data_IF_871386288980
#
_entry.id   IF_871386288980
#
_cell.length_a   1.000
_cell.length_b   1.000
_cell.length_c   1.000
_cell.angle_alpha   90.00
_cell.angle_beta   90.00
_cell.angle_gamma   90.00
#
_symmetry.space_group_name_H-M   'P 1'
#
loop_
_entity.id
_entity.type
_entity.pdbx_description
1 polymer ?
#
# COMPACT_ATOMS: atom_id res chain seq x y z
N UNK A 1 -12.26 8.58 16.47
CA UNK A 1 -10.61 8.38 16.23
C UNK A 1 -10.13 7.15 16.30
N UNK A 2 -9.54 6.83 15.43
CA UNK A 2 -8.89 5.26 15.33
C UNK A 2 -7.33 5.68 16.01
N UNK A 3 -6.77 4.86 16.62
CA UNK A 3 -5.24 5.21 17.07
C UNK A 3 -4.39 3.63 17.11
N UNK A 4 -2.93 3.34 16.37
CA UNK A 4 -2.27 2.66 16.74
C UNK A 4 -2.21 1.83 17.35
N UNK A 5 -1.67 1.03 17.03
CA UNK A 5 -1.87 -0.32 15.36
C UNK A 5 -3.37 -0.71 15.02
N UNK A 6 -3.16 -0.92 13.72
CA UNK A 6 -4.68 -1.13 13.47
C UNK A 6 -4.24 -2.40 12.88
N UNK A 7 -5.02 -3.27 12.97
CA UNK A 7 -5.41 -5.21 12.88
C UNK A 7 -5.89 -5.00 10.77
N UNK A 8 -6.08 -5.93 10.82
CA UNK A 8 -6.23 -6.77 9.30
C UNK A 8 -7.53 -6.16 8.89
N UNK A 9 -8.56 -6.10 10.10
CA UNK A 9 -10.08 -6.23 9.89
C UNK A 9 -10.48 -4.49 9.79
N UNK A 10 -9.83 -4.18 10.32
CA UNK A 10 -9.92 -2.65 10.55
C UNK A 10 -9.59 -2.01 9.09
N UNK A 11 -8.38 -2.20 8.62
CA UNK A 11 -7.66 -1.70 7.27
C UNK A 11 -8.63 -2.32 6.58
N UNK A 12 -9.27 -3.66 6.20
CA UNK A 12 -10.14 -3.99 5.40
C UNK A 12 -11.56 -2.91 5.42
N UNK A 13 -12.06 -2.63 6.37
CA UNK A 13 -12.98 -1.76 6.13
C UNK A 13 -12.73 -0.56 5.40
N UNK A 14 -11.45 0.28 5.35
CA UNK A 14 -11.24 1.25 4.94
C UNK A 14 -10.66 1.34 3.52
N UNK A 15 -10.18 0.38 2.73
CA UNK A 15 -9.47 0.47 1.82
C UNK A 15 -10.39 -0.21 0.46
N UNK A 16 -10.31 -0.11 -0.53
CA UNK A 16 -11.11 -0.22 -1.58
C UNK A 16 -11.07 -1.86 -2.06
N UNK A 17 -9.54 -2.57 -1.62
CA UNK A 17 -9.77 -3.94 -2.09
C UNK A 17 -10.58 -4.73 -0.76
N UNK A 18 -10.76 -6.16 -1.39
CA UNK A 18 -11.53 -7.28 -0.97
C UNK A 18 -11.33 -8.76 -0.50
N UNK A 19 -12.01 -9.09 0.37
CA UNK A 19 -11.14 -10.59 1.01
C UNK A 19 -9.61 -10.82 0.58
N UNK A 20 -9.20 -11.50 -0.45
CA UNK A 20 -7.90 -12.57 -0.11
C UNK A 20 -6.73 -10.95 -1.01
N UNK A 21 -7.40 -9.89 -1.68
CA UNK A 21 -6.79 -8.97 -1.93
C UNK A 21 -6.50 -7.55 -1.05
N UNK A 22 -6.85 -8.20 0.18
CA UNK A 22 -6.65 -7.13 1.34
C UNK A 22 -5.35 -7.65 1.75
N UNK A 23 -3.90 -6.95 1.54
CA UNK A 23 -2.50 -7.51 1.18
C UNK A 23 -1.81 -6.82 2.88
N UNK A 24 -2.46 -6.50 3.19
CA UNK A 24 -1.95 -5.20 5.00
C UNK A 24 -2.05 -6.06 5.69
N UNK A 25 -1.60 -6.46 6.58
CA UNK A 25 -1.75 -7.24 8.44
C UNK A 25 -2.50 -5.86 9.08
N UNK A 26 -1.39 -5.07 9.49
CA UNK A 26 -0.92 -4.14 10.60
C UNK A 26 -0.47 -2.80 9.70
N UNK A 27 -1.15 -1.43 10.43
CA UNK A 27 -0.83 -0.33 10.21
C UNK A 27 -0.18 0.21 11.36
N UNK A 28 1.30 0.17 11.59
CA UNK A 28 1.85 0.29 12.97
C UNK A 28 1.94 1.93 13.56
N UNK A 29 1.79 3.05 12.23
CA UNK A 29 1.98 4.15 12.79
C UNK A 29 1.55 4.94 11.53
N UNK A 30 0.93 6.26 11.69
CA UNK A 30 0.40 7.46 10.49
C UNK A 30 0.20 8.56 10.93
N UNK A 31 0.90 9.28 10.47
CA UNK A 31 0.39 10.73 10.60
C UNK A 31 0.01 11.79 9.73
N UNK A 32 -0.22 12.79 9.28
CA UNK A 32 -0.51 13.88 8.33
C UNK A 32 0.34 13.43 6.69
N UNK A 33 1.00 13.14 6.82
CA UNK A 33 2.23 12.93 5.75
C UNK A 33 2.89 11.35 5.58
N UNK A 34 3.02 10.47 6.40
CA UNK A 34 3.22 9.43 6.06
C UNK A 34 1.91 8.14 6.73
N UNK A 35 2.70 6.85 6.47
CA UNK A 35 2.27 5.34 6.99
C UNK A 35 3.21 4.17 6.98
N UNK A 36 3.24 3.57 8.46
CA UNK A 36 4.21 2.20 8.30
C UNK A 36 3.11 1.66 7.88
N UNK A 37 3.15 0.33 7.27
CA UNK A 37 2.45 -0.75 7.46
C UNK A 37 3.29 -2.56 7.21
N UNK A 38 2.84 -3.15 7.76
CA UNK A 38 3.72 -4.74 8.23
C UNK A 38 2.95 -5.36 7.90
N UNK A 39 3.01 -6.36 6.94
CA UNK A 39 2.47 -7.57 6.43
C UNK A 39 3.27 -9.23 6.20
N UNK A 40 2.55 -9.97 6.47
CA UNK A 40 3.57 -11.56 6.07
C UNK A 40 2.74 -12.55 4.89
N UNK A 41 1.82 -11.52 3.86
CA UNK A 41 1.31 -11.98 3.52
C UNK A 41 1.70 -11.99 2.26
N UNK A 42 3.42 -11.98 1.65
CA UNK A 42 3.99 -12.30 0.61
C UNK A 42 4.33 -13.72 0.68
N UNK A 43 4.70 -14.07 2.03
CA UNK A 43 4.70 -15.59 2.17
C UNK A 43 3.44 -16.60 2.33
N UNK A 44 2.34 -15.77 2.00
CA UNK A 44 0.97 -16.85 1.99
C UNK A 44 1.07 -17.76 0.53
N UNK A 45 0.97 -18.85 0.29
CA UNK A 45 0.67 -19.65 -0.51
C UNK A 45 -0.18 -19.02 -0.99
N UNK A 46 -1.69 -19.05 -0.43
CA UNK A 46 -2.87 -18.49 -1.12
C UNK A 46 -3.38 -17.00 -1.71
N UNK A 47 -1.62 -16.33 -1.56
CA UNK A 47 -1.96 -14.83 -2.04
C UNK A 47 -2.53 -14.90 -3.04
N UNK A 48 -3.26 -14.38 -4.36
CA UNK A 48 -3.80 -13.92 -5.01
C UNK A 48 -3.01 -13.66 -6.21
N UNK A 49 -1.95 -13.00 -5.89
CA UNK A 49 -0.70 -12.31 -6.74
C UNK A 49 0.36 -13.61 -7.65
N UNK A 50 0.48 -14.45 -6.57
CA UNK A 50 1.27 -15.65 -6.80
C UNK A 50 1.07 -16.07 -8.25
N UNK A 51 2.37 -16.38 -8.81
CA UNK A 51 2.53 -17.20 -9.61
C UNK A 51 3.19 -18.18 -9.62
N UNK A 52 2.70 -19.82 -10.22
CA UNK A 52 3.42 -20.76 -10.64
C UNK A 52 4.01 -20.59 -8.60
N UNK A 53 3.72 -20.60 -7.83
CA UNK A 53 4.33 -20.92 -6.52
C UNK A 53 5.17 -18.94 -6.09
N UNK A 54 5.79 -18.44 -7.21
CA UNK A 54 6.04 -17.57 -6.89
C UNK A 54 5.28 -16.36 -6.90
N UNK A 55 6.13 -15.04 -6.16
CA UNK A 55 5.71 -13.86 -6.11
C UNK A 55 6.61 -12.72 -6.69
N UNK A 56 6.40 -12.42 -7.82
CA UNK A 56 7.10 -11.75 -8.47
C UNK A 56 7.73 -10.05 -7.68
N UNK A 57 8.60 -9.25 -7.57
CA UNK A 57 9.02 -8.81 -6.85
C UNK A 57 7.95 -7.13 -7.31
N UNK A 58 7.71 -7.18 -8.59
CA UNK A 58 6.58 -5.94 -9.31
C UNK A 58 5.02 -6.05 -7.97
N UNK A 59 5.11 -7.43 -7.69
CA UNK A 59 3.82 -7.16 -6.60
C UNK A 59 3.67 -6.38 -5.97
N UNK A 60 4.91 -6.31 -5.55
CA UNK A 60 5.61 -5.47 -4.41
C UNK A 60 4.94 -3.69 -4.37
N UNK A 61 4.37 -3.37 -5.52
CA UNK A 61 3.73 -2.35 -5.98
C UNK A 61 2.38 -2.19 -5.89
N UNK A 62 1.65 -3.50 -5.50
CA UNK A 62 -0.11 -3.29 -4.80
C UNK A 62 0.46 -3.41 -3.42
N UNK A 63 0.86 -3.86 -2.63
CA UNK A 63 1.06 -3.53 -1.45
C UNK A 63 1.11 -2.12 -1.03
N UNK A 64 2.45 -1.41 -1.44
CA UNK A 64 2.24 0.07 -1.63
C UNK A 64 0.94 1.23 -1.76
N UNK A 65 0.43 0.15 -2.87
CA UNK A 65 -0.89 1.22 -3.29
C UNK A 65 -1.84 1.17 -1.67
N UNK A 66 -2.24 0.30 -1.77
CA UNK A 66 -3.05 -0.37 -0.44
C UNK A 66 -2.65 0.11 0.56
N UNK A 67 -1.09 0.51 1.12
CA UNK A 67 -0.54 1.58 2.30
C UNK A 67 -1.04 3.00 1.73
N UNK A 68 -0.83 3.58 0.35
CA UNK A 68 -1.14 4.88 0.32
C UNK A 68 -2.90 5.14 -0.10
N UNK A 69 -3.77 4.02 -0.22
CA UNK A 69 -4.88 3.92 0.25
C UNK A 69 -5.66 4.12 1.22
N UNK A 70 -4.78 3.51 2.01
CA UNK A 70 -5.53 3.36 3.86
C UNK A 70 -4.82 4.63 4.27
N UNK A 71 -3.63 5.22 3.79
CA UNK A 71 -3.12 6.51 4.59
C UNK A 71 -4.09 7.32 4.14
N UNK A 72 -4.30 7.75 2.98
CA UNK A 72 -5.95 8.53 2.21
C UNK A 72 -6.82 8.23 3.10
N UNK A 73 -7.32 7.50 3.48
CA UNK A 73 -8.85 7.10 3.96
C UNK A 73 -8.59 7.68 5.77
N UNK A 74 -7.51 7.74 6.33
CA UNK A 74 -7.09 7.57 7.77
C UNK A 74 -6.87 9.14 7.74
N UNK A 75 -6.30 9.68 6.86
CA UNK A 75 -6.33 11.42 6.91
C UNK A 75 -7.38 12.04 6.41
N UNK A 76 -8.62 11.38 5.77
CA UNK A 76 -9.68 12.32 5.70
C UNK A 76 -10.51 11.28 6.42
N UNK A 77 -10.79 10.55 7.96
CA UNK A 77 -11.35 10.19 8.65
C UNK A 77 -12.46 8.82 8.17
N UNK A 78 -11.89 8.41 6.93
CA UNK A 78 -12.86 7.20 6.62
C UNK A 78 -12.62 6.89 5.82
N UNK A 79 -13.14 5.78 5.07
CA UNK A 79 -13.32 4.92 3.47
C UNK A 79 -13.37 6.31 2.58
N UNK A 80 -13.25 6.19 1.19
CA UNK A 80 -12.82 6.88 0.09
C UNK A 80 -12.93 6.19 -0.93
N UNK A 81 -13.13 6.92 -1.95
CA UNK A 81 -13.25 6.35 -3.35
C UNK A 81 -12.10 5.87 -3.88
N UNK A 82 -11.87 4.94 -4.51
CA UNK A 82 -10.66 4.25 -5.25
C UNK A 82 -10.11 5.46 -6.51
N UNK A 83 -8.74 5.88 -5.84
CA UNK A 83 -8.38 6.10 -6.58
C UNK A 83 -7.27 5.44 -7.66
N UNK A 84 -6.61 6.49 -8.83
CA UNK A 84 -6.17 5.73 -9.99
C UNK A 84 -4.91 6.06 -10.00
N UNK A 85 -3.70 4.79 -10.08
CA UNK A 85 -2.61 5.23 -9.92
C UNK A 85 -2.00 6.02 -11.44
N UNK A 86 -2.26 7.29 -11.54
CA UNK A 86 -1.82 7.92 -12.79
C UNK A 86 -0.02 7.47 -13.40
N UNK A 87 1.04 7.90 -12.78
CA UNK A 87 2.25 7.41 -13.20
C UNK A 87 3.06 6.66 -11.75
N UNK A 88 3.95 6.42 -12.60
CA UNK A 88 5.21 5.52 -11.84
C UNK A 88 6.33 6.29 -11.79
N UNK A 89 7.27 6.76 -11.31
CA UNK A 89 8.64 7.46 -11.39
C UNK A 89 9.37 7.02 -10.29
N UNK A 90 10.83 6.61 -11.46
CA UNK A 90 12.05 6.34 -10.35
C UNK A 90 11.77 4.40 -9.28
N UNK A 91 10.89 3.92 -9.88
CA UNK A 91 10.38 2.82 -9.66
C UNK A 91 11.89 1.66 -9.80
N UNK A 92 13.12 1.30 -8.58
CA UNK A 92 13.77 0.09 -8.51
C UNK A 92 13.33 -1.25 -7.64
N UNK A 93 13.33 -2.15 -8.05
CA UNK A 93 13.31 -3.66 -8.24
C UNK A 93 14.82 -4.12 -7.71
N UNK A 94 15.16 -4.33 -6.04
CA UNK A 94 16.24 -4.56 -5.74
C UNK A 94 16.03 -6.37 -5.69
N UNK A 95 15.12 -6.77 -5.71
CA UNK A 95 14.56 -8.33 -5.54
C UNK A 95 14.05 -9.00 -6.78
N UNK A 96 14.09 -9.83 -6.88
CA UNK A 96 13.53 -10.40 -7.99
C UNK A 96 12.24 -11.29 -7.80
N UNK A 97 11.98 -11.62 -6.33
CA UNK A 97 10.66 -12.31 -5.86
C UNK A 97 10.86 -12.01 -4.32
N UNK A 98 9.16 -11.85 -3.67
CA UNK A 98 8.94 -11.88 -2.43
C UNK A 98 8.70 -12.87 -1.54
N UNK A 99 8.57 -13.83 -2.14
CA UNK A 99 7.89 -15.01 -1.18
C UNK A 99 8.83 -16.11 -0.58
N UNK A 100 9.72 -15.81 -1.16
CA UNK A 100 11.33 -16.39 -0.16
C UNK A 100 11.93 -15.47 0.83
N UNK A 101 11.39 -14.36 1.17
CA UNK A 101 12.10 -13.02 2.05
C UNK A 101 11.29 -13.90 3.34
N UNK A 102 12.18 -14.14 4.30
CA UNK A 102 11.59 -14.74 5.33
C UNK A 102 11.23 -13.90 6.34
N UNK A 103 11.97 -12.86 6.72
CA UNK A 103 11.02 -11.27 7.27
C UNK A 103 9.80 -10.87 6.98
N UNK A 104 8.90 -10.02 7.89
CA UNK A 104 8.07 -9.39 7.48
C UNK A 104 8.42 -8.31 6.28
N UNK A 105 7.13 -8.01 6.02
CA UNK A 105 7.48 -6.73 4.90
C UNK A 105 7.02 -6.12 5.89
N UNK A 106 7.50 -4.57 5.80
CA UNK A 106 7.42 -3.14 6.08
C UNK A 106 6.98 -2.42 4.59
N UNK A 107 6.21 -1.70 4.94
CA UNK A 107 5.58 -0.91 3.59
C UNK A 107 5.61 0.64 4.51
N UNK A 108 6.79 1.42 3.65
CA UNK A 108 6.17 2.84 4.65
C UNK A 108 6.01 3.69 2.65
N UNK A 109 5.23 4.86 3.37
CA UNK A 109 4.41 5.36 2.14
C UNK A 109 4.53 7.24 2.75
N UNK A 110 5.16 8.19 1.88
CA UNK A 110 5.17 9.40 2.55
C UNK A 110 4.48 10.61 1.02
N UNK A 111 3.27 10.87 1.69
CA UNK A 111 2.92 12.02 1.00
C UNK A 111 4.17 12.75 0.55
N UNK A 112 4.26 13.08 -0.90
CA UNK A 112 5.41 14.07 -0.99
C UNK A 112 4.15 15.89 -1.46
N UNK A 113 3.26 15.75 -1.73
CA UNK A 113 2.02 16.29 -2.45
C UNK A 113 0.53 15.58 -2.35
N UNK A 114 0.02 16.29 -1.83
CA UNK A 114 -1.71 16.38 -1.78
C UNK A 114 -2.46 17.36 -2.18
N UNK A 115 -3.06 17.20 -2.95
CA UNK A 115 -4.03 17.88 -3.25
C UNK A 115 -5.56 17.60 -3.54
N UNK A 116 -6.63 18.67 -3.57
CA UNK A 116 -8.34 17.87 -3.97
C UNK A 116 -8.32 17.22 -4.81
N UNK A 117 -7.18 16.68 -6.00
CA UNK A 117 -7.25 16.26 -6.85
C UNK A 117 -6.44 14.71 -7.13
N UNK A 118 -5.67 14.69 -5.76
CA UNK A 118 -4.70 13.81 -5.74
C UNK A 118 -3.79 14.09 -4.98
N UNK A 119 -2.36 12.33 -5.49
CA UNK A 119 -1.43 12.87 -4.23
C UNK A 119 -0.30 12.04 -5.02
N UNK A 120 0.96 12.49 -4.80
CA UNK A 120 2.40 12.77 -4.76
C UNK A 120 2.68 11.64 -3.75
N UNK A 121 2.92 10.56 -3.92
CA UNK A 121 3.70 9.51 -2.56
C UNK A 121 5.32 8.77 -2.58
N UNK A 122 6.17 9.17 -2.20
CA UNK A 122 6.99 8.39 -2.43
C UNK A 122 6.88 6.70 -1.36
N UNK A 123 7.39 5.98 -1.80
CA UNK A 123 7.51 4.41 -0.99
C UNK A 123 8.07 4.06 -1.24
N UNK A 124 8.41 2.70 0.03
CA UNK A 124 9.63 1.75 -0.09
C UNK A 124 8.91 0.84 0.47
N UNK A 125 9.49 -0.41 0.31
CA UNK A 125 9.11 -1.68 1.02
C UNK A 125 10.59 -2.35 1.36
N UNK A 126 10.51 -2.94 2.75
CA UNK A 126 11.84 -3.18 3.43
C UNK A 126 11.65 -4.53 4.16
N UNK A 127 12.26 -5.50 4.30
CA UNK A 127 12.58 -6.70 5.30
C UNK A 127 13.93 -6.58 6.09
N UNK A 128 13.83 -6.82 7.34
CA UNK A 128 15.00 -5.97 8.22
C UNK A 128 15.50 -4.79 7.96
N UNK A 129 16.66 -4.98 7.59
CA UNK A 129 17.87 -4.04 7.05
C UNK A 129 18.05 -3.77 5.60
N UNK A 130 17.11 -5.09 5.00
CA UNK A 130 17.26 -5.39 3.11
C UNK A 130 16.13 -3.87 2.75
N UNK A 131 15.95 -3.44 1.83
CA UNK A 131 15.03 -2.32 0.99
C UNK A 131 15.47 -3.60 -0.34
N UNK A 132 13.61 -3.68 -0.44
CA UNK A 132 13.75 -4.53 -1.81
C UNK A 132 12.71 -3.84 -3.07
N UNK A 133 11.81 -2.70 -2.62
CA UNK A 133 11.41 -2.00 -3.65
C UNK A 133 11.09 -0.75 -3.26
N UNK A 134 11.20 0.39 -4.34
CA UNK A 134 10.87 1.70 -3.79
C UNK A 134 10.17 2.44 -5.01
N UNK A 135 9.99 3.31 -4.91
CA UNK A 135 9.41 4.15 -6.07
C UNK A 135 8.68 5.50 -5.34
N UNK A 136 8.09 6.43 -6.53
CA UNK A 136 6.96 7.17 -6.62
C UNK A 136 6.12 6.83 -7.86
N UNK A 137 4.68 7.56 -6.72
CA UNK A 137 3.41 6.67 -7.63
C UNK A 137 2.51 8.36 -7.30
N UNK A 138 2.13 8.78 -8.76
CA UNK A 138 0.75 9.73 -8.67
C UNK A 138 -0.15 9.32 -8.61
N UNK A 139 -1.50 9.40 -7.33
CA UNK A 139 -2.79 8.72 -7.74
C UNK A 139 -3.70 9.89 -7.86
N UNK A 140 -4.58 9.92 -8.76
CA UNK A 140 -5.85 10.67 -8.74
C UNK A 140 -6.93 10.14 -8.72
N UNK A 141 -7.88 11.00 -7.71
CA UNK A 141 -8.92 10.67 -7.23
C UNK A 141 -9.94 11.49 -8.24
N UNK A 142 -10.96 10.21 -8.24
CA UNK A 142 -12.07 10.64 -9.31
C UNK A 142 -13.04 11.96 -8.52
N UNK A 143 -13.55 12.73 -9.68
CA UNK A 143 -14.14 14.35 -9.03
C UNK A 143 -16.33 13.65 -8.47
N UNK A 144 -16.18 14.31 -7.40
CA UNK A 144 -17.07 13.91 -6.83
C UNK A 144 -18.46 14.31 -7.25
N UNK A 145 -18.67 15.08 -8.32
CA UNK A 145 -19.70 15.69 -9.53
C UNK A 145 -19.63 15.34 -9.96
N UNK A 146 -19.14 14.00 -10.88
CA UNK A 146 -20.07 13.35 -12.77
C UNK A 146 -21.37 13.31 -12.46
N UNK A 147 -22.56 14.17 -12.34
CA UNK A 147 -23.57 13.13 -12.89
C UNK A 147 -23.56 12.16 -13.83
N UNK A 148 -24.26 11.40 -13.59
CA UNK A 148 -24.51 10.48 -14.52
C UNK A 148 -24.81 11.02 -16.01
#
# INVERSE_FOLDING_TARGET
VLTPPLGAAAIAGLVPHQGSMCLLDRALSWDAAEILCATGRHRDPANPLRRDGMLPAVCGLEFAFQAMALHGALSAGGAQRPGFVSSLREVALEVERLDDIPDELRIAATALMAEAGGFIYRFAITAGDRRLLHGQAAVILPREDTPA
#
